data_IF_168940438255
#
_entry.id   IF_168940438255
#
_cell.length_a   1.000
_cell.length_b   1.000
_cell.length_c   1.000
_cell.angle_alpha   90.00
_cell.angle_beta   90.00
_cell.angle_gamma   90.00
#
_symmetry.space_group_name_H-M   'P 1'
#
loop_
_entity.id
_entity.type
_entity.pdbx_description
1 polymer ?
#
# COMPACT_ATOMS: atom_id res chain seq x y z
N UNK A 1 3.59 21.05 11.12
CA UNK A 1 5.00 20.53 9.84
C UNK A 1 6.37 20.80 10.64
N UNK A 2 6.54 19.56 11.10
CA UNK A 2 8.26 19.55 11.88
C UNK A 2 9.40 19.59 10.43
N UNK A 3 10.42 19.58 10.83
CA UNK A 3 11.69 20.06 9.66
C UNK A 3 11.79 19.32 8.95
N UNK A 4 11.75 18.01 9.59
CA UNK A 4 11.90 16.65 8.79
C UNK A 4 10.67 16.35 7.85
N UNK A 5 9.73 16.71 7.91
CA UNK A 5 8.16 16.59 7.37
C UNK A 5 8.71 17.56 5.89
N UNK A 6 8.55 18.94 6.18
CA UNK A 6 9.28 19.42 5.17
C UNK A 6 9.84 19.34 3.95
N UNK A 7 11.35 19.03 4.83
CA UNK A 7 12.61 18.35 3.48
C UNK A 7 11.24 17.07 2.71
N UNK A 8 11.12 16.28 3.81
CA UNK A 8 10.93 15.06 2.64
C UNK A 8 9.59 15.80 1.56
N UNK A 9 8.91 16.34 2.26
CA UNK A 9 7.86 17.24 1.42
C UNK A 9 8.33 17.51 0.38
N UNK A 10 9.31 18.08 0.83
CA UNK A 10 10.00 18.91 -0.91
C UNK A 10 10.66 18.26 -1.52
N UNK A 11 11.48 17.35 -1.18
CA UNK A 11 12.13 16.00 -2.05
C UNK A 11 11.02 15.41 -2.74
N UNK A 12 9.77 15.10 -1.99
CA UNK A 12 8.83 14.19 -3.22
C UNK A 12 7.62 15.27 -3.93
N UNK A 13 8.45 16.46 -3.94
CA UNK A 13 7.71 17.86 -4.82
C UNK A 13 8.70 18.08 -5.79
N UNK A 14 9.97 17.39 -5.85
CA UNK A 14 11.50 17.90 -6.79
C UNK A 14 11.86 16.20 -7.44
N UNK A 15 10.91 15.15 -6.95
CA UNK A 15 10.96 13.99 -7.62
C UNK A 15 10.08 12.64 -6.51
N UNK A 16 9.85 11.41 -7.23
CA UNK A 16 9.58 10.36 -6.60
C UNK A 16 10.11 9.77 -5.36
N UNK A 17 11.37 10.19 -4.95
CA UNK A 17 11.82 9.63 -3.65
C UNK A 17 12.54 10.79 -2.96
N UNK A 18 12.40 10.77 -1.56
CA UNK A 18 12.47 11.32 -0.71
C UNK A 18 13.08 10.44 0.50
N UNK A 19 14.52 10.17 0.92
CA UNK A 19 15.07 9.88 1.68
C UNK A 19 16.01 10.78 3.11
N UNK A 20 15.56 10.34 4.26
CA UNK A 20 15.65 11.19 5.78
C UNK A 20 17.41 11.45 5.46
N UNK A 21 17.59 12.34 5.50
CA UNK A 21 19.45 12.70 5.79
C UNK A 21 20.03 12.19 4.71
N UNK A 22 19.96 12.41 3.62
CA UNK A 22 20.50 11.78 2.47
C UNK A 22 22.59 12.08 2.29
N UNK A 23 21.98 13.16 2.57
CA UNK A 23 23.51 13.90 2.78
C UNK A 23 24.76 13.71 3.57
N UNK A 24 24.47 12.67 4.65
CA UNK A 24 24.82 12.04 6.09
C UNK A 24 26.06 10.98 5.64
N UNK A 25 25.68 10.19 3.78
CA UNK A 25 26.22 9.19 3.57
C UNK A 25 26.19 7.97 4.31
N UNK A 26 25.19 7.85 4.65
CA UNK A 26 24.94 6.74 5.92
C UNK A 26 23.48 5.79 5.57
N UNK A 27 22.98 5.99 4.57
CA UNK A 27 21.66 5.46 3.95
C UNK A 27 22.03 4.52 3.27
N UNK A 28 21.88 2.92 3.01
CA UNK A 28 22.40 2.41 1.56
C UNK A 28 21.39 2.79 0.57
N UNK A 29 20.61 3.55 0.72
CA UNK A 29 19.46 3.79 -0.27
C UNK A 29 19.89 4.97 -1.00
N UNK A 30 21.01 6.13 -1.04
CA UNK A 30 21.47 6.92 -1.80
C UNK A 30 21.86 6.82 -3.10
N UNK A 31 22.87 4.97 -3.03
CA UNK A 31 22.67 4.52 -4.47
C UNK A 31 21.91 3.90 -5.31
N UNK A 32 21.17 3.86 -4.96
CA UNK A 32 19.49 2.97 -5.38
C UNK A 32 18.50 4.19 -5.36
N UNK A 33 18.98 5.42 -5.36
CA UNK A 33 17.49 6.16 -5.54
C UNK A 33 17.36 6.71 -7.21
N UNK A 34 17.98 6.46 -7.72
CA UNK A 34 17.76 6.58 -9.68
C UNK A 34 16.71 5.02 -9.75
N UNK A 35 17.25 4.08 -9.13
CA UNK A 35 16.33 3.10 -9.46
C UNK A 35 15.16 2.91 -8.77
N UNK A 36 14.97 3.38 -7.47
CA UNK A 36 13.82 3.57 -6.89
C UNK A 36 12.38 4.92 -7.26
N UNK A 37 13.24 5.49 -8.38
CA UNK A 37 12.89 6.82 -9.16
C UNK A 37 12.09 5.95 -10.43
N UNK A 38 13.32 5.11 -10.99
CA UNK A 38 12.89 4.72 -11.77
C UNK A 38 11.51 4.06 -11.88
N UNK A 39 11.58 3.09 -10.68
CA UNK A 39 9.97 2.25 -10.46
C UNK A 39 9.09 2.89 -10.10
N UNK A 40 9.13 4.23 -9.33
CA UNK A 40 7.79 4.69 -9.40
C UNK A 40 7.52 5.64 -10.59
N UNK A 41 8.04 6.29 -11.57
CA UNK A 41 7.55 6.33 -13.05
C UNK A 41 7.32 5.12 -13.83
N UNK A 42 7.57 4.00 -13.73
CA UNK A 42 7.18 2.78 -14.19
C UNK A 42 5.84 2.88 -13.75
N UNK A 43 5.55 2.47 -12.43
CA UNK A 43 4.17 2.55 -12.37
C UNK A 43 3.10 3.66 -12.42
N UNK A 44 3.75 5.07 -12.53
CA UNK A 44 2.97 5.77 -12.57
C UNK A 44 2.55 5.67 -14.10
N UNK A 45 3.13 5.59 -15.19
CA UNK A 45 3.07 5.13 -16.48
C UNK A 45 2.41 4.14 -17.07
N UNK A 46 2.51 3.13 -16.03
CA UNK A 46 1.60 1.75 -16.46
C UNK A 46 0.02 2.05 -15.66
N UNK A 47 -0.21 3.14 -14.57
CA UNK A 47 -1.78 3.51 -14.43
C UNK A 47 -1.91 3.39 -13.09
N UNK A 48 -0.70 2.76 -12.62
CA UNK A 48 -0.92 3.00 -11.09
C UNK A 48 -1.50 4.07 -10.12
N UNK A 49 -0.89 4.77 -10.72
CA UNK A 49 -1.44 6.53 -9.82
C UNK A 49 0.37 7.17 -9.42
N UNK A 50 -0.01 8.18 -9.36
CA UNK A 50 1.78 9.29 -9.42
C UNK A 50 2.02 8.44 -7.62
N UNK A 51 3.25 8.09 -7.71
CA UNK A 51 3.74 7.06 -6.63
C UNK A 51 5.14 8.19 -5.90
N UNK A 52 5.20 8.24 -4.50
CA UNK A 52 6.42 8.93 -3.14
C UNK A 52 6.82 7.12 -3.40
N UNK A 53 8.14 7.26 -2.77
CA UNK A 53 8.82 6.65 -1.93
C UNK A 53 9.65 7.50 -1.39
N UNK A 54 9.31 7.02 0.41
CA UNK A 54 9.60 7.50 1.59
C UNK A 54 10.61 6.49 2.42
N UNK A 55 12.00 7.06 2.37
CA UNK A 55 12.69 6.35 3.10
C UNK A 55 13.56 7.19 4.41
N UNK A 56 12.82 6.20 5.45
CA UNK A 56 13.55 6.89 6.99
C UNK A 56 14.31 6.25 7.61
N UNK A 57 15.56 7.12 8.49
CA UNK A 57 16.66 6.43 9.43
C UNK A 57 16.10 5.48 10.51
N UNK A 58 15.40 5.84 10.82
CA UNK A 58 14.79 5.72 12.72
C UNK A 58 13.22 5.34 12.40
N UNK A 59 13.16 4.13 13.17
CA UNK A 59 11.30 3.43 13.78
C UNK A 59 11.15 4.85 14.57
N UNK A 60 9.82 4.95 13.97
CA UNK A 60 9.07 5.92 14.92
C UNK A 60 8.92 5.08 16.21
N UNK A 61 9.01 5.64 17.35
CA UNK A 61 8.79 5.85 18.98
C UNK A 61 7.16 5.48 19.09
N UNK A 62 6.36 6.11 18.31
CA UNK A 62 5.08 5.62 18.43
C UNK A 62 4.36 4.76 17.72
N UNK A 63 3.54 3.41 17.81
CA UNK A 63 2.73 2.84 17.09
C UNK A 63 1.66 3.45 15.71
N UNK A 64 2.31 3.24 14.75
CA UNK A 64 2.06 4.05 13.49
C UNK A 64 1.79 5.04 13.08
N UNK A 65 3.33 5.85 13.84
CA UNK A 65 3.61 6.98 13.46
C UNK A 65 4.60 6.80 12.10
N UNK A 66 4.88 6.08 11.12
CA UNK A 66 5.34 5.54 10.04
C UNK A 66 3.92 6.04 9.37
N UNK A 67 3.05 5.70 9.55
CA UNK A 67 1.41 5.69 8.91
C UNK A 67 1.03 7.27 8.82
N UNK A 68 1.33 7.77 10.24
CA UNK A 68 0.82 9.08 10.46
C UNK A 68 1.69 10.11 9.38
N UNK A 69 3.07 9.92 9.69
CA UNK A 69 3.89 10.78 8.29
C UNK A 69 3.79 10.30 7.05
N UNK A 70 3.27 9.13 6.63
CA UNK A 70 2.51 8.90 5.31
C UNK A 70 1.50 9.89 4.79
N UNK A 71 0.39 9.82 6.19
CA UNK A 71 -0.83 10.60 5.96
C UNK A 71 -0.76 12.01 5.72
N UNK A 72 0.27 12.33 6.24
CA UNK A 72 0.93 13.81 6.16
C UNK A 72 0.73 14.19 5.11
N UNK A 73 1.71 13.46 4.62
CA UNK A 73 2.93 13.86 3.50
C UNK A 73 1.66 13.50 2.60
N UNK A 74 1.25 12.76 2.36
CA UNK A 74 -0.02 12.32 1.52
C UNK A 74 -0.64 12.89 1.35
N UNK A 75 -1.08 13.91 2.30
CA UNK A 75 -2.16 14.89 2.36
C UNK A 75 -1.56 16.52 1.83
N UNK A 76 -0.08 16.65 1.89
CA UNK A 76 0.31 17.93 1.60
C UNK A 76 1.29 17.77 -0.04
N UNK A 77 0.74 16.60 -0.42
CA UNK A 77 1.24 16.35 -1.83
C UNK A 77 0.60 16.20 -3.04
N UNK A 78 0.39 16.04 -4.21
CA UNK A 78 -0.52 16.01 -5.02
C UNK A 78 -0.23 14.50 -5.74
N UNK A 79 0.32 13.30 -4.62
CA UNK A 79 0.53 12.12 -4.62
C UNK A 79 -0.72 11.29 -4.84
N UNK A 80 -0.85 10.43 -5.16
CA UNK A 80 -1.66 8.95 -4.91
C UNK A 80 -1.29 8.18 -4.14
N UNK A 81 -0.43 8.19 -4.14
CA UNK A 81 -0.08 6.70 -2.97
C UNK A 81 1.50 7.06 -2.38
N UNK A 82 1.58 6.96 -1.65
CA UNK A 82 3.36 7.11 -0.76
C UNK A 82 3.46 5.51 0.20
N UNK A 83 4.64 5.04 -0.45
CA UNK A 83 5.22 4.09 0.15
C UNK A 83 6.69 3.95 1.29
N UNK A 84 6.06 3.92 2.57
CA UNK A 84 6.89 4.38 3.24
C UNK A 84 7.86 2.73 3.91
N UNK A 85 9.44 3.43 4.18
CA UNK A 85 10.06 2.66 4.91
C UNK A 85 11.41 2.84 5.78
N UNK A 86 10.91 2.25 7.16
CA UNK A 86 11.77 2.78 8.26
C UNK A 86 12.86 1.54 8.31
N UNK A 87 14.38 1.22 8.69
CA UNK A 87 14.85 -0.03 9.27
C UNK A 87 13.88 -1.25 9.66
N UNK A 88 13.14 -1.13 10.26
CA UNK A 88 12.28 -2.31 10.83
C UNK A 88 10.75 -2.17 10.28
N UNK A 89 9.98 -1.07 9.55
CA UNK A 89 8.85 -1.01 9.60
C UNK A 89 8.86 -0.43 8.43
N UNK A 90 7.69 -1.16 7.46
CA UNK A 90 6.58 -1.06 5.99
C UNK A 90 5.50 -0.21 6.29
N UNK A 91 5.24 0.94 5.75
CA UNK A 91 3.69 1.26 5.54
C UNK A 91 3.72 1.92 4.07
N UNK A 92 1.94 1.88 3.81
CA UNK A 92 1.51 2.13 2.85
C UNK A 92 0.20 3.27 2.81
N UNK A 93 0.44 4.07 2.23
CA UNK A 93 -0.97 4.92 2.10
C UNK A 93 -1.17 5.48 0.97
N UNK A 94 -2.20 5.25 0.43
CA UNK A 94 -2.87 5.77 -1.00
C UNK A 94 -4.37 6.18 -0.94
N UNK A 95 -4.61 7.62 -1.44
CA UNK A 95 -5.97 7.78 -1.81
C UNK A 95 -6.44 6.43 -2.95
N UNK A 96 -6.09 6.27 -3.55
CA UNK A 96 -6.75 5.17 -4.76
C UNK A 96 -6.79 4.06 -4.70
N UNK A 97 -5.89 3.48 -4.09
CA UNK A 97 -5.41 1.20 -3.73
C UNK A 97 -6.82 1.46 -2.72
N UNK A 98 -7.95 0.04 -2.58
CA UNK A 98 -8.33 -0.07 -1.62
C UNK A 98 -7.26 -0.61 -0.18
N UNK A 99 -7.58 -0.65 1.11
CA UNK A 99 -7.00 -0.68 1.87
C UNK A 99 -6.91 -2.59 2.14
N UNK A 100 -7.55 -3.21 2.12
CA UNK A 100 -7.59 -4.51 1.95
C UNK A 100 -6.29 -5.25 0.57
N UNK A 101 -5.98 -4.64 0.05
CA UNK A 101 -4.95 -4.53 -1.28
C UNK A 101 -3.69 -4.13 -0.67
N UNK A 102 -3.62 -3.03 -0.67
CA UNK A 102 -2.53 -2.64 0.33
C UNK A 102 -2.07 -3.34 1.76
N UNK A 103 -2.64 -4.25 2.09
CA UNK A 103 -2.16 -5.01 3.38
C UNK A 103 -1.86 -6.53 2.92
N UNK A 104 -2.15 -6.97 1.89
CA UNK A 104 -1.22 -7.79 1.35
C UNK A 104 -0.20 -7.66 0.72
N UNK A 105 0.12 -6.47 -0.35
CA UNK A 105 1.37 -5.76 -0.46
C UNK A 105 2.17 -5.74 0.30
N UNK A 106 1.81 -4.98 1.33
CA UNK A 106 2.74 -4.42 2.97
C UNK A 106 3.32 -5.89 3.45
N UNK A 107 2.85 -6.94 3.55
CA UNK A 107 2.94 -7.88 4.45
C UNK A 107 4.13 -8.55 3.53
N UNK A 108 4.30 -8.76 1.84
CA UNK A 108 5.49 -8.96 1.07
C UNK A 108 6.46 -8.17 1.24
N UNK A 109 6.19 -6.58 1.46
CA UNK A 109 7.26 -5.54 1.62
C UNK A 109 7.64 -5.65 2.96
N UNK A 110 7.19 -6.40 4.16
CA UNK A 110 7.85 -6.56 5.33
C UNK A 110 8.71 -7.58 5.67
N UNK A 111 8.28 -8.93 4.79
CA UNK A 111 8.76 -10.14 4.51
C UNK A 111 10.70 -9.81 4.92
N UNK A 112 11.39 -8.60 3.83
CA UNK A 112 12.43 -8.77 3.83
C UNK A 112 13.33 -7.23 3.94
N UNK A 113 13.36 -6.39 4.56
CA UNK A 113 13.95 -5.49 4.82
C UNK A 113 15.29 -5.27 4.39
N UNK A 114 15.90 -5.84 3.85
CA UNK A 114 17.41 -6.08 3.33
C UNK A 114 17.14 -4.51 1.80
N UNK A 115 18.12 -3.19 2.39
CA UNK A 115 18.09 -2.37 1.40
C UNK A 115 18.50 -2.50 0.25
N UNK A 116 19.24 -3.86 -0.29
CA UNK A 116 20.10 -4.55 -1.34
C UNK A 116 18.58 -5.15 -1.88
N UNK A 117 17.94 -5.95 -1.80
CA UNK A 117 16.74 -6.47 -2.29
C UNK A 117 15.47 -5.41 -1.95
N UNK A 118 15.32 -4.26 -1.69
CA UNK A 118 14.06 -3.53 -1.85
C UNK A 118 13.85 -2.94 -3.18
N UNK A 119 14.37 -2.67 -3.69
CA UNK A 119 13.76 -1.47 -5.12
C UNK A 119 13.25 -3.25 -6.12
N UNK A 120 13.56 -4.58 -5.76
CA UNK A 120 13.06 -5.57 -6.66
C UNK A 120 11.96 -5.74 -5.70
N UNK A 121 11.59 -5.84 -4.25
CA UNK A 121 10.55 -5.95 -3.90
C UNK A 121 9.18 -5.18 -4.18
N UNK A 122 9.94 -3.86 -3.70
CA UNK A 122 8.83 -2.52 -4.37
C UNK A 122 8.67 -2.83 -5.80
N UNK A 123 9.16 -3.30 -6.69
CA UNK A 123 8.55 -3.71 -8.18
C UNK A 123 7.62 -4.88 -7.75
N UNK A 124 7.88 -6.09 -7.24
CA UNK A 124 6.97 -6.78 -7.14
C UNK A 124 5.72 -6.59 -6.23
N UNK A 125 6.00 -5.78 -5.38
CA UNK A 125 4.32 -4.99 -4.47
C UNK A 125 3.64 -4.28 -5.86
N UNK A 126 3.89 -3.48 -7.00
CA UNK A 126 3.41 -2.53 -7.54
C UNK A 126 2.64 -3.89 -8.53
N UNK A 127 3.08 -4.63 -9.19
CA UNK A 127 2.67 -5.56 -10.05
C UNK A 127 1.82 -6.66 -9.43
N UNK A 128 2.11 -6.54 -8.28
CA UNK A 128 1.08 -7.59 -7.73
C UNK A 128 -0.37 -6.92 -7.29
N UNK A 129 -0.51 -5.85 -7.23
CA UNK A 129 -1.63 -4.91 -6.78
C UNK A 129 -2.18 -4.25 -8.46
N UNK A 130 -1.38 -4.33 -9.40
CA UNK A 130 -1.79 -4.30 -10.52
C UNK A 130 -2.50 -5.37 -10.64
N UNK A 131 -2.44 -6.61 -10.65
CA UNK A 131 -2.85 -7.54 -11.18
C UNK A 131 -3.70 -8.23 -10.00
N UNK A 132 -4.11 -7.38 -8.89
CA UNK A 132 -5.17 -7.87 -7.83
C UNK A 132 -6.40 -7.65 -8.33
N UNK A 133 -6.98 -9.14 -8.83
CA UNK A 133 -8.49 -9.18 -8.99
C UNK A 133 -9.34 -9.89 -7.97
N UNK A 134 -10.11 -8.91 -7.05
CA UNK A 134 -10.38 -9.69 -5.80
C UNK A 134 -11.46 -10.82 -6.63
N UNK A 135 -11.43 -11.79 -5.69
CA UNK A 135 -12.34 -13.14 -6.43
C UNK A 135 -13.69 -13.09 -6.22
N UNK A 136 -14.55 -12.26 -6.95
CA UNK A 136 -16.20 -12.22 -6.94
C UNK A 136 -16.82 -12.69 -7.45
N UNK A 137 -15.91 -13.71 -8.92
CA UNK A 137 -17.12 -15.19 -8.70
C UNK A 137 -16.70 -16.06 -7.79
N UNK A 138 -16.22 -15.94 -7.24
CA UNK A 138 -15.98 -17.12 -5.68
C UNK A 138 -16.89 -16.53 -4.28
N UNK A 139 -17.17 -14.96 -4.04
CA UNK A 139 -18.52 -14.20 -3.23
C UNK A 139 -19.48 -14.71 -3.73
N UNK A 140 -19.83 -14.62 -5.17
CA UNK A 140 -21.16 -14.50 -6.01
C UNK A 140 -21.75 -15.88 -6.33
N UNK A 141 -20.68 -16.75 -5.87
CA UNK A 141 -21.15 -18.39 -5.84
C UNK A 141 -21.46 -18.66 -4.27
N UNK A 142 -20.70 -17.99 -3.23
CA UNK A 142 -20.89 -18.38 -1.87
C UNK A 142 -22.54 -17.40 -1.49
N UNK A 143 -22.79 -16.46 -2.17
CA UNK A 143 -23.93 -15.74 -1.75
C UNK A 143 -25.31 -16.46 -2.48
N UNK A 144 -24.80 -16.95 -3.58
CA UNK A 144 -26.18 -17.64 -4.21
C UNK A 144 -26.73 -18.59 -3.29
N UNK A 145 -25.37 -19.64 -2.92
CA UNK A 145 -25.42 -20.43 -1.97
C UNK A 145 -26.63 -20.02 -1.21
N UNK A 146 -26.42 -18.93 0.06
CA UNK A 146 -27.08 -18.62 1.14
C UNK A 146 -28.42 -18.02 0.83
N UNK A 147 -28.34 -17.30 -0.23
CA UNK A 147 -30.12 -16.98 -0.79
C UNK A 147 -30.51 -18.38 -0.87
N UNK A 148 -30.16 -19.03 -1.81
CA UNK A 148 -30.72 -20.24 -2.18
C UNK A 148 -31.13 -21.24 -0.81
N UNK A 149 -30.33 -21.27 -0.05
CA UNK A 149 -30.38 -21.88 1.18
C UNK A 149 -31.91 -21.22 1.80
N UNK A 150 -31.97 -19.91 2.49
CA UNK A 150 -32.83 -19.10 2.79
C UNK A 150 -34.16 -18.92 1.76
N UNK A 151 -34.24 -19.51 0.40
CA UNK A 151 -35.51 -19.50 -0.31
C UNK A 151 -36.11 -20.64 -0.04
N UNK A 152 -35.18 -22.15 0.03
CA UNK A 152 -35.52 -23.12 0.27
C UNK A 152 -36.25 -23.41 1.57
N UNK A 153 -35.39 -23.04 2.62
CA UNK A 153 -36.02 -22.97 4.11
C UNK A 153 -37.53 -22.42 4.07
N UNK A 154 -37.49 -20.89 3.42
CA UNK A 154 -39.01 -20.50 3.16
C UNK A 154 -39.83 -21.08 2.47
N UNK A 155 -39.32 -21.59 1.52
CA UNK A 155 -40.64 -22.59 1.04
C UNK A 155 -40.83 -23.64 1.78
N UNK A 156 -40.13 -24.54 2.56
CA UNK A 156 -40.17 -25.29 3.12
C UNK A 156 -41.07 -24.68 4.41
N UNK A 157 -41.12 -23.74 4.95
CA UNK A 157 -41.84 -23.06 6.33
C UNK A 157 -43.31 -23.01 6.23
N UNK A 158 -43.62 -22.46 4.93
CA UNK A 158 -45.12 -21.92 4.01
C UNK A 158 -45.50 -23.00 3.63
N UNK A 159 -44.92 -24.63 2.98
CA UNK A 159 -45.58 -25.22 2.54
C UNK A 159 -46.10 -26.56 4.33
N UNK A 160 -45.28 -26.42 4.77
CA UNK A 160 -45.53 -26.82 6.11
C UNK A 160 -46.84 -26.15 6.83
N UNK A 161 -47.03 -24.78 7.04
CA UNK A 161 -48.05 -24.06 7.63
C UNK A 161 -49.52 -24.05 6.77
N UNK A 162 -49.30 -24.35 5.27
CA UNK A 162 -50.61 -24.62 4.78
C UNK A 162 -51.36 -25.84 4.51
N UNK A 163 -50.67 -26.22 5.14
CA UNK A 163 -51.01 -28.38 5.10
C UNK A 163 -51.64 -28.67 6.89
N UNK A 164 -51.80 -27.38 7.81
CA UNK A 164 -52.25 -27.23 9.31
C UNK A 164 -53.51 -26.82 8.86
#
# INVERSE_FOLDING_TARGET
MDALQSDLAQQLAEGHVAIESPHLGDSPFVDQEGKLSQIAVEAENDGFGSLGIVIVNHDPSEAGGLRNLGIDLLNDSDLDTIVLRSPTIVDVVSKTHHRAELEIGRNNLAQNLDPVAYPGQLHAFIADLDNYSAPWGMFSLIAAIVVGAVFVAAWRAARTAFIR
#
